data_IF_921182601865
#
_entry.id   IF_921182601865
#
_cell.length_a   1.000
_cell.length_b   1.000
_cell.length_c   1.000
_cell.angle_alpha   90.00
_cell.angle_beta   90.00
_cell.angle_gamma   90.00
#
_symmetry.space_group_name_H-M   'P 1'
#
loop_
_entity.id
_entity.type
_entity.pdbx_description
1 polymer ?
#
# COMPACT_ATOMS: atom_id res chain seq x y z
N UNK A 1 11.93 -15.23 -11.18
CA UNK A 1 9.97 -15.47 -10.81
C UNK A 1 9.65 -14.64 -10.12
N UNK A 2 8.64 -13.73 -9.93
CA UNK A 2 7.95 -12.64 -9.29
C UNK A 2 6.88 -13.25 -8.10
N UNK A 3 7.65 -13.09 -6.93
CA UNK A 3 6.84 -13.69 -5.81
C UNK A 3 5.32 -12.91 -5.48
N UNK A 4 5.79 -12.14 -6.05
CA UNK A 4 4.47 -10.77 -5.51
C UNK A 4 3.27 -10.99 -6.75
N UNK A 5 3.66 -11.54 -8.05
CA UNK A 5 2.89 -11.19 -9.08
C UNK A 5 1.06 -11.66 -8.48
N UNK A 6 1.07 -13.06 -8.16
CA UNK A 6 -0.29 -13.21 -7.93
C UNK A 6 -0.66 -13.99 -6.16
N UNK A 7 0.13 -13.13 -5.35
CA UNK A 7 -0.26 -12.63 -4.08
C UNK A 7 -1.69 -12.45 -3.95
N UNK A 8 -2.22 -12.69 -3.04
CA UNK A 8 -3.29 -12.68 -2.52
C UNK A 8 -3.16 -11.32 -1.97
N UNK A 9 -2.87 -10.21 -1.88
CA UNK A 9 -2.79 -8.68 -1.34
C UNK A 9 -2.25 -8.05 -2.77
N UNK A 10 -2.97 -6.91 -2.71
CA UNK A 10 -3.10 -5.93 -3.57
C UNK A 10 -1.46 -4.88 -3.28
N UNK A 11 -0.50 -5.21 -4.27
CA UNK A 11 0.90 -4.41 -4.17
C UNK A 11 0.74 -3.24 -5.15
N UNK A 12 1.02 -1.70 -4.97
CA UNK A 12 1.48 -0.45 -5.47
C UNK A 12 2.30 -0.15 -5.68
N UNK A 13 3.36 0.07 -6.45
CA UNK A 13 4.52 0.75 -6.30
C UNK A 13 4.50 1.58 -7.49
N UNK A 14 4.76 3.11 -6.32
CA UNK A 14 5.09 4.54 -6.96
C UNK A 14 6.06 4.98 -7.15
N UNK A 15 6.98 6.06 -7.84
CA UNK A 15 8.06 6.52 -7.77
C UNK A 15 7.81 7.72 -6.78
N UNK A 16 8.95 8.59 -6.45
CA UNK A 16 8.99 9.38 -5.36
C UNK A 16 8.18 11.01 -6.35
N UNK A 17 8.12 10.90 -7.40
CA UNK A 17 6.91 11.87 -8.46
C UNK A 17 5.44 11.16 -8.13
N UNK A 18 5.37 10.54 -7.93
CA UNK A 18 3.70 9.24 -7.83
C UNK A 18 3.53 8.64 -8.99
N UNK A 19 4.61 8.37 -10.03
CA UNK A 19 3.87 7.67 -10.90
C UNK A 19 3.81 6.37 -9.99
N UNK A 20 3.30 5.28 -10.90
CA UNK A 20 2.93 3.88 -10.83
C UNK A 20 4.08 2.85 -11.55
N UNK A 21 5.11 2.27 -10.81
CA UNK A 21 5.66 1.67 -11.37
C UNK A 21 5.83 0.66 -11.46
N UNK A 22 4.66 -0.17 -10.76
CA UNK A 22 4.11 -1.58 -10.54
C UNK A 22 3.54 -2.01 -9.66
N UNK A 23 2.06 -2.83 -10.58
CA UNK A 23 1.18 -3.25 -9.81
C UNK A 23 0.94 -4.78 -9.92
N UNK A 24 0.43 -5.63 -9.17
CA UNK A 24 0.51 -6.90 -9.24
C UNK A 24 -1.00 -7.39 -9.44
N UNK A 25 -1.23 -8.16 -9.68
CA UNK A 25 -2.51 -8.88 -10.24
C UNK A 25 -3.26 -8.39 -9.41
N UNK A 26 -3.34 -8.59 -8.53
CA UNK A 26 -4.33 -8.36 -7.17
C UNK A 26 -4.98 -6.74 -7.13
N UNK A 27 -3.39 -5.68 -7.46
CA UNK A 27 -4.10 -4.25 -7.33
C UNK A 27 -4.96 -4.19 -8.64
N UNK A 28 -4.14 -5.12 -9.88
CA UNK A 28 -5.32 -4.78 -10.65
C UNK A 28 -6.09 -4.79 -10.89
N UNK A 29 -6.87 -5.85 -10.29
CA UNK A 29 -8.41 -5.91 -10.25
C UNK A 29 -8.72 -5.42 -9.52
N UNK A 30 -8.20 -4.84 -7.80
CA UNK A 30 -9.20 -3.60 -7.29
C UNK A 30 -9.08 -2.43 -8.05
N UNK A 31 -8.36 -2.58 -9.07
CA UNK A 31 -8.24 -1.35 -9.08
C UNK A 31 -9.26 -0.76 -10.38
N UNK A 32 -9.07 -2.03 -10.95
CA UNK A 32 -9.88 -1.72 -12.42
C UNK A 32 -9.46 -1.56 -13.49
N UNK A 33 -8.19 -2.07 -13.08
CA UNK A 33 -7.17 -2.35 -14.65
C UNK A 33 -5.32 -1.98 -14.15
N UNK A 34 -4.93 -2.16 -15.33
CA UNK A 34 -3.63 -1.62 -15.43
C UNK A 34 -3.12 -0.05 -15.56
N UNK A 35 -2.99 0.34 -14.18
CA UNK A 35 -2.67 1.64 -14.05
C UNK A 35 -0.96 2.32 -14.09
N UNK A 36 -0.31 1.32 -14.39
CA UNK A 36 0.99 1.63 -14.63
C UNK A 36 1.57 2.53 -15.47
N UNK A 37 2.35 3.72 -14.94
CA UNK A 37 2.54 4.91 -16.17
C UNK A 37 1.73 6.11 -15.17
N UNK A 38 0.15 5.87 -14.97
CA UNK A 38 -0.09 7.06 -14.55
C UNK A 38 -0.02 7.49 -13.03
N UNK A 39 -0.23 8.68 -12.50
CA UNK A 39 0.28 9.12 -11.25
C UNK A 39 -0.99 8.96 -10.00
N UNK A 40 -0.33 7.93 -9.03
CA UNK A 40 -1.18 7.74 -8.20
C UNK A 40 -1.89 9.25 -7.74
N UNK A 41 -1.33 10.38 -7.58
CA UNK A 41 -2.31 11.39 -7.37
C UNK A 41 -3.44 12.18 -8.40
N UNK A 42 -3.55 11.82 -9.23
CA UNK A 42 -4.34 11.82 -10.33
C UNK A 42 -5.61 10.42 -9.35
N UNK A 43 -5.27 9.45 -9.63
CA UNK A 43 -6.22 8.60 -9.33
C UNK A 43 -6.92 8.54 -7.58
N UNK A 44 -6.78 9.91 -6.64
CA UNK A 44 -7.28 9.89 -5.38
C UNK A 44 -8.16 10.70 -5.40
N UNK A 45 -8.91 11.11 -4.76
CA UNK A 45 -9.46 12.55 -4.61
C UNK A 45 -8.97 12.82 -3.54
N UNK A 46 -9.49 14.24 -2.79
CA UNK A 46 -9.35 14.33 -1.44
C UNK A 46 -10.41 14.16 -0.33
N UNK A 47 -9.75 14.02 0.67
CA UNK A 47 -8.22 14.60 1.05
C UNK A 47 -7.41 13.25 0.67
N UNK A 48 -7.82 12.45 0.57
CA UNK A 48 -6.69 11.36 0.23
C UNK A 48 -5.26 11.74 -0.44
N UNK A 49 -5.89 12.66 -1.61
CA UNK A 49 -4.48 12.89 -1.95
C UNK A 49 -3.70 13.95 -1.22
N UNK A 50 -4.25 14.85 -0.83
CA UNK A 50 -3.80 15.57 0.12
C UNK A 50 -2.28 14.93 1.29
N UNK A 51 -3.19 13.61 2.02
CA UNK A 51 -2.40 12.72 2.89
C UNK A 51 -1.42 12.09 2.05
N UNK A 52 -1.52 11.46 0.90
CA UNK A 52 -0.28 11.05 0.17
C UNK A 52 0.63 12.03 -0.37
N UNK A 53 0.44 13.20 -0.78
CA UNK A 53 1.32 14.13 -0.98
C UNK A 53 2.42 14.14 0.67
N UNK A 54 1.57 14.20 1.56
CA UNK A 54 1.89 14.54 2.75
C UNK A 54 2.95 13.41 3.45
N UNK A 55 2.33 11.95 3.20
CA UNK A 55 3.29 10.89 3.26
C UNK A 55 4.38 10.81 2.04
N UNK A 56 4.44 11.35 1.19
CA UNK A 56 5.99 11.94 0.10
C UNK A 56 6.59 12.50 0.56
N UNK A 57 6.54 13.58 1.52
CA UNK A 57 7.07 14.71 1.55
C UNK A 57 7.83 14.11 2.98
N UNK A 58 7.30 13.69 3.75
CA UNK A 58 7.64 12.61 5.29
C UNK A 58 8.40 12.30 5.05
N UNK A 59 8.50 11.05 4.31
CA UNK A 59 8.88 9.43 4.23
C UNK A 59 8.03 9.04 5.22
N UNK A 60 6.94 8.98 5.38
CA UNK A 60 6.55 8.51 6.46
C UNK A 60 5.48 7.30 6.16
N UNK A 61 5.24 6.02 6.93
CA UNK A 61 4.38 5.38 7.22
C UNK A 61 3.10 5.54 7.89
N UNK A 62 1.88 4.94 7.08
CA UNK A 62 0.67 5.30 7.17
C UNK A 62 -0.24 3.71 7.10
N UNK A 63 -1.19 3.53 8.06
CA UNK A 63 -1.71 2.23 7.99
C UNK A 63 -2.81 2.79 8.83
N UNK A 64 -4.37 2.47 8.16
CA UNK A 64 -5.45 2.17 8.58
C UNK A 64 -6.76 1.29 7.99
N UNK A 65 -7.87 1.14 8.35
CA UNK A 65 -8.82 0.14 8.42
C UNK A 65 -10.11 0.61 7.17
N UNK A 66 -10.39 0.11 6.56
CA UNK A 66 -11.48 0.50 5.72
C UNK A 66 -12.62 -0.96 5.51
N UNK A 67 -13.89 -0.17 5.24
CA UNK A 67 -15.02 -1.49 4.85
C UNK A 67 -15.53 -1.48 4.04
N UNK A 68 -15.52 -2.31 3.11
CA UNK A 68 -16.88 -1.85 1.53
C UNK A 68 -16.82 -3.56 1.25
N UNK A 69 -17.90 -3.28 0.94
CA UNK A 69 -18.88 -4.68 0.35
C UNK A 69 -18.92 -5.95 1.19
N UNK A 70 -18.96 -5.54 2.48
CA UNK A 70 -19.06 -6.30 3.73
C UNK A 70 -17.54 -7.39 4.22
N UNK A 71 -16.83 -6.46 3.61
CA UNK A 71 -14.86 -6.84 3.78
C UNK A 71 -14.40 -6.30 4.55
N UNK A 72 -13.85 -6.31 4.89
CA UNK A 72 -12.72 -5.42 6.23
C UNK A 72 -11.35 -5.66 5.24
N UNK A 73 -10.80 -4.23 5.07
CA UNK A 73 -9.43 -4.63 4.52
C UNK A 73 -8.18 -3.52 5.34
N UNK A 74 -7.17 -4.08 5.53
CA UNK A 74 -5.99 -2.78 5.79
C UNK A 74 -5.22 -2.44 4.59
N UNK A 75 -5.06 -0.99 4.90
CA UNK A 75 -4.29 -0.44 3.96
C UNK A 75 -2.98 -0.19 4.74
N UNK A 76 -1.45 -0.25 3.41
CA UNK A 76 -0.73 -0.07 4.59
C UNK A 76 0.54 0.36 3.69
N UNK A 77 0.79 1.86 3.66
CA UNK A 77 1.43 2.92 2.76
C UNK A 77 2.76 3.03 3.63
N UNK A 78 3.92 2.69 3.10
CA UNK A 78 4.87 2.92 3.48
C UNK A 78 6.12 3.23 2.37
N UNK A 79 7.14 3.79 2.63
CA UNK A 79 8.19 4.37 1.55
C UNK A 79 9.05 3.03 1.08
N UNK A 80 9.55 3.38 0.18
CA UNK A 80 10.55 2.06 -0.21
C UNK A 80 11.88 3.12 0.26
N UNK A 81 13.04 1.95 -0.36
CA UNK A 81 14.31 2.86 -0.36
C UNK A 81 15.16 1.76 -0.97
N UNK A 82 16.34 2.56 -1.86
CA UNK A 82 17.22 2.24 -2.69
C UNK A 82 18.78 2.38 -2.46
N UNK A 83 19.67 1.65 -1.76
CA UNK A 83 20.80 2.16 -1.09
C UNK A 83 20.58 3.36 -0.08
N UNK A 84 19.65 3.31 0.88
CA UNK A 84 19.12 4.31 2.03
C UNK A 84 18.37 5.43 1.62
N UNK A 85 18.29 5.57 -0.01
CA UNK A 85 17.05 7.18 -0.81
C UNK A 85 15.94 6.89 -0.84
N UNK A 86 15.66 7.40 -0.56
CA UNK A 86 14.12 7.60 -0.34
C UNK A 86 13.58 7.12 -2.18
N UNK A 87 12.89 6.38 -2.55
CA UNK A 87 12.41 6.40 -3.92
C UNK A 87 11.12 6.09 -4.62
N UNK A 88 10.12 6.50 -3.48
CA UNK A 88 8.59 6.27 -3.60
C UNK A 88 8.02 5.56 -2.05
N UNK A 89 6.24 4.91 -2.78
CA UNK A 89 6.03 4.41 -1.74
C UNK A 89 5.48 3.11 -2.37
N UNK A 90 4.82 2.38 -1.57
CA UNK A 90 4.19 0.83 -1.36
C UNK A 90 3.33 1.36 -0.43
N UNK A 91 1.99 0.71 -1.78
CA UNK A 91 0.96 0.04 -0.79
C UNK A 91 -0.03 -1.19 -0.82
N UNK A 92 0.00 -1.50 0.38
CA UNK A 92 -0.58 -2.81 0.68
C UNK A 92 -2.02 -2.53 0.86
N UNK A 93 -3.06 -3.49 0.26
CA UNK A 93 -4.00 -3.66 0.48
C UNK A 93 -4.24 -4.97 0.39
N UNK A 94 -5.36 -4.88 1.70
CA UNK A 94 -5.86 -6.64 2.08
C UNK A 94 -6.61 -7.55 2.93
N UNK A 95 -7.10 -7.80 2.83
CA UNK A 95 -8.48 -8.51 3.48
C UNK A 95 -8.04 -8.76 4.94
N UNK A 96 -8.68 -8.83 5.89
CA UNK A 96 -8.43 -9.09 6.99
C UNK A 96 -9.64 -9.14 8.13
N UNK A 97 -9.77 -10.18 8.86
CA UNK A 97 -10.81 -10.54 9.42
C UNK A 97 -11.43 -9.59 10.57
N UNK A 98 -12.46 -9.14 10.75
CA UNK A 98 -13.64 -7.86 10.91
C UNK A 98 -12.82 -7.73 13.03
N UNK A 99 -12.59 -9.02 13.42
CA UNK A 99 -11.85 -9.54 14.64
C UNK A 99 -10.69 -10.27 14.41
N UNK A 100 -9.67 -9.71 14.72
CA UNK A 100 -8.07 -10.56 14.20
C UNK A 100 -7.65 -11.10 15.53
N UNK A 101 -7.45 -12.16 15.66
CA UNK A 101 -6.82 -12.64 16.67
C UNK A 101 -5.24 -11.67 17.17
N UNK A 102 -5.10 -11.20 18.23
CA UNK A 102 -4.22 -10.63 18.67
C UNK A 102 -3.14 -11.23 19.73
N UNK A 103 -2.14 -11.51 19.74
CA UNK A 103 -1.01 -12.34 21.19
C UNK A 103 0.15 -10.99 21.30
N UNK A 104 0.48 -11.39 22.43
CA UNK A 104 1.13 -10.61 23.58
C UNK A 104 2.24 -11.90 23.07
N UNK A 105 3.71 -11.47 22.54
CA UNK A 105 4.56 -12.63 22.70
C UNK A 105 5.57 -11.90 23.62
N UNK A 106 6.00 -12.62 25.02
CA UNK A 106 7.44 -11.97 25.13
C UNK A 106 8.21 -11.90 24.39
N UNK A 107 9.01 -11.33 24.82
CA UNK A 107 10.85 -10.74 24.35
C UNK A 107 11.70 -12.42 24.55
N UNK A 108 12.25 -12.94 23.51
CA UNK A 108 12.96 -13.81 23.57
C UNK A 108 14.74 -13.44 24.59
N UNK A 109 14.76 -12.61 24.33
CA UNK A 109 16.36 -12.00 25.63
C UNK A 109 15.29 -11.63 26.86
N UNK A 110 16.27 -12.81 27.94
CA UNK A 110 15.91 -12.74 29.07
C UNK A 110 17.17 -12.56 30.33
#
# INVERSE_FOLDING_TARGET
MDYMKELNVAITVCDKEGKILQMNDKSQMTNHGDLVGQNVLDCHPEPARTKLVQLMEEHATNAYTIEKNGVKKLIYQTPWYENGEFMGLVEFSLEIPFEMPHYIRKPKTE
#
